data_IF_268606238441
#
_entry.id   IF_268606238441
#
_cell.length_a   1.000
_cell.length_b   1.000
_cell.length_c   1.000
_cell.angle_alpha   90.00
_cell.angle_beta   90.00
_cell.angle_gamma   90.00
#
_symmetry.space_group_name_H-M   'P 1'
#
loop_
_entity.id
_entity.type
_entity.pdbx_description
1 polymer ?
#
# COMPACT_ATOMS: atom_id res chain seq x y z
N UNK A 1 33.58 40.77 -12.87
CA UNK A 1 32.75 40.44 -13.77
C UNK A 1 32.56 39.44 -14.91
N UNK A 2 31.69 38.34 -14.57
CA UNK A 2 31.28 37.79 -15.79
C UNK A 2 29.66 36.73 -15.14
N UNK A 3 28.78 37.96 -15.37
CA UNK A 3 27.55 37.19 -15.10
C UNK A 3 27.21 35.61 -16.58
N UNK A 4 27.01 34.99 -15.92
CA UNK A 4 26.27 33.68 -16.36
C UNK A 4 25.02 33.67 -16.29
N UNK A 5 24.43 33.46 -17.31
CA UNK A 5 22.54 34.02 -17.66
C UNK A 5 21.58 32.86 -17.19
N UNK A 6 20.93 32.75 -16.06
CA UNK A 6 20.14 31.63 -15.79
C UNK A 6 19.39 30.78 -17.22
N UNK A 7 19.14 31.71 -17.90
CA UNK A 7 18.23 30.90 -19.36
C UNK A 7 19.54 29.59 -20.14
N UNK A 8 20.49 30.04 -19.87
CA UNK A 8 21.53 29.01 -20.45
C UNK A 8 22.05 27.68 -19.29
N UNK A 9 21.70 27.65 -18.09
CA UNK A 9 21.50 26.52 -17.08
C UNK A 9 20.76 25.50 -17.55
N UNK A 10 19.22 26.06 -17.94
CA UNK A 10 17.82 25.70 -18.16
C UNK A 10 18.24 24.75 -19.52
N UNK A 11 18.65 25.40 -20.92
CA UNK A 11 19.15 24.75 -21.65
C UNK A 11 20.00 24.07 -22.17
N UNK A 12 20.87 24.08 -21.13
CA UNK A 12 22.00 22.82 -21.20
C UNK A 12 21.67 21.73 -20.42
N UNK A 13 20.72 21.73 -19.22
CA UNK A 13 19.59 20.77 -18.51
C UNK A 13 19.24 20.29 -19.76
N UNK A 14 18.53 20.96 -20.21
CA UNK A 14 17.24 20.33 -21.62
C UNK A 14 18.19 19.16 -22.80
N UNK A 15 19.47 20.19 -23.11
CA UNK A 15 20.39 19.13 -24.04
C UNK A 15 20.62 18.07 -23.07
N UNK A 16 21.07 18.00 -21.90
CA UNK A 16 21.51 16.61 -21.62
C UNK A 16 20.43 15.70 -21.51
N UNK A 17 19.41 16.26 -21.49
CA UNK A 17 18.16 15.14 -21.17
C UNK A 17 17.98 14.86 -22.78
N UNK A 18 17.87 15.36 -23.78
CA UNK A 18 17.20 15.12 -25.03
C UNK A 18 18.50 14.06 -25.83
N UNK A 19 19.67 14.01 -25.44
CA UNK A 19 20.77 12.93 -25.52
C UNK A 19 20.24 11.85 -24.82
N UNK A 20 19.66 11.74 -23.92
CA UNK A 20 19.14 10.34 -23.51
C UNK A 20 17.90 9.70 -24.31
N UNK A 21 17.54 10.31 -24.83
CA UNK A 21 16.49 9.34 -25.98
C UNK A 21 16.51 9.42 -27.24
N UNK A 22 17.45 8.84 -28.19
CA UNK A 22 17.77 7.94 -29.21
C UNK A 22 17.70 7.11 -29.05
N UNK A 23 16.97 6.02 -29.97
CA UNK A 23 17.27 4.10 -30.01
C UNK A 23 17.96 4.10 -30.87
N UNK A 24 18.68 2.97 -30.37
CA UNK A 24 19.91 2.22 -31.15
C UNK A 24 20.14 1.41 -30.45
N UNK A 25 20.05 -0.12 -30.47
CA UNK A 25 20.37 -1.40 -30.48
C UNK A 25 20.52 -2.16 -29.10
N UNK A 26 20.09 -3.82 -28.97
CA UNK A 26 18.96 -4.38 -28.26
C UNK A 26 19.79 -4.65 -26.42
N UNK A 27 18.84 -4.85 -26.08
CA UNK A 27 18.26 -5.81 -24.74
C UNK A 27 19.50 -6.30 -24.29
N UNK A 28 19.60 -5.46 -23.19
CA UNK A 28 19.74 -6.47 -21.68
C UNK A 28 18.88 -5.80 -20.42
N UNK A 29 18.17 -6.21 -19.77
CA UNK A 29 18.02 -6.11 -18.44
C UNK A 29 17.33 -5.18 -17.67
N UNK A 30 15.73 -4.79 -18.06
CA UNK A 30 15.24 -3.46 -17.57
C UNK A 30 15.10 -3.32 -15.62
N UNK A 31 16.00 -2.37 -15.39
CA UNK A 31 15.42 -2.21 -13.57
C UNK A 31 14.11 -2.30 -13.34
N UNK A 32 13.38 -2.91 -12.38
CA UNK A 32 11.76 -2.62 -11.94
C UNK A 32 11.60 -1.03 -11.72
N UNK A 33 10.82 -0.81 -12.46
CA UNK A 33 10.21 0.38 -12.29
C UNK A 33 8.65 0.23 -11.22
N UNK A 34 9.25 1.21 -9.75
CA UNK A 34 8.39 1.53 -9.03
C UNK A 34 7.41 2.45 -9.17
N UNK A 35 6.19 1.65 -9.63
CA UNK A 35 4.86 2.51 -9.84
C UNK A 35 4.75 3.52 -8.63
N UNK A 36 4.56 4.57 -8.98
CA UNK A 36 3.05 5.61 -7.87
C UNK A 36 2.14 5.01 -8.15
N UNK A 37 1.08 4.23 -7.41
CA UNK A 37 0.03 4.01 -7.65
C UNK A 37 -0.60 5.28 -7.03
N UNK A 38 -1.20 5.75 -8.03
CA UNK A 38 -2.15 6.83 -7.97
C UNK A 38 -3.72 6.28 -7.47
N UNK A 39 -4.12 6.52 -6.42
CA UNK A 39 -5.46 6.38 -6.23
C UNK A 39 -6.50 5.99 -8.19
N UNK A 40 -6.67 4.37 -7.70
CA UNK A 40 -7.79 4.50 -9.02
C UNK A 40 -8.88 3.11 -8.37
N UNK A 41 -9.91 3.71 -8.03
CA UNK A 41 -10.90 3.24 -7.49
C UNK A 41 -11.47 1.65 -7.92
N UNK A 42 -10.85 0.87 -7.36
CA UNK A 42 -11.56 -0.71 -7.77
C UNK A 42 -12.69 -0.87 -7.00
N UNK A 43 -13.92 -0.50 -8.12
CA UNK A 43 -15.44 -0.98 -7.83
C UNK A 43 -15.47 -2.19 -7.85
N UNK A 44 -16.26 -2.11 -6.30
CA UNK A 44 -17.26 -3.46 -5.57
C UNK A 44 -18.28 -3.69 -6.73
N UNK A 45 -18.24 -5.33 -7.01
CA UNK A 45 -19.35 -5.45 -7.91
C UNK A 45 -20.64 -5.13 -7.49
N UNK A 46 -21.43 -4.40 -8.29
CA UNK A 46 -23.06 -4.30 -7.82
C UNK A 46 -23.77 -5.24 -7.79
N UNK A 47 -24.28 -5.72 -6.77
CA UNK A 47 -24.91 -7.10 -6.66
C UNK A 47 -26.43 -7.43 -7.53
N UNK A 48 -26.36 -7.93 -8.23
CA UNK A 48 -27.56 -8.79 -9.39
C UNK A 48 -28.72 -8.83 -8.67
N UNK A 49 -29.90 -8.34 -8.57
CA UNK A 49 -31.31 -8.10 -7.58
C UNK A 49 -31.62 -9.31 -8.26
N UNK A 50 -31.45 -10.85 -7.90
CA UNK A 50 -32.56 -12.34 -8.33
C UNK A 50 -33.71 -11.84 -7.45
N UNK A 51 -34.71 -11.56 -8.38
CA UNK A 51 -35.77 -11.52 -8.02
C UNK A 51 -36.14 -13.05 -7.94
N UNK A 52 -37.25 -13.56 -6.63
CA UNK A 52 -37.76 -14.88 -6.56
C UNK A 52 -38.82 -15.23 -7.65
N UNK A 53 -38.96 -16.48 -8.28
CA UNK A 53 -39.69 -17.05 -8.36
C UNK A 53 -39.79 -18.56 -8.25
N UNK A 54 -40.73 -18.94 -7.02
CA UNK A 54 -41.18 -20.00 -6.84
C UNK A 54 -41.91 -21.00 -8.03
N UNK A 55 -41.94 -22.22 -8.13
CA UNK A 55 -42.50 -23.29 -8.34
C UNK A 55 -41.52 -24.62 -7.96
N UNK A 56 -42.13 -25.61 -7.55
CA UNK A 56 -41.81 -27.47 -7.38
C UNK A 56 -43.15 -28.10 -7.45
N UNK A 57 -43.17 -29.21 -7.67
CA UNK A 57 -42.33 -30.22 -7.94
C UNK A 57 -42.38 -31.30 -9.29
N UNK A 58 -41.28 -32.12 -9.52
CA UNK A 58 -41.68 -33.65 -9.96
C UNK A 58 -40.15 -33.96 -10.24
N UNK A 59 -40.32 -35.32 -9.19
CA UNK A 59 -39.53 -36.85 -9.59
C UNK A 59 -38.60 -37.49 -10.59
N UNK A 60 -37.52 -37.94 -10.46
CA UNK A 60 -37.67 -38.67 -10.99
C UNK A 60 -36.28 -40.05 -12.15
N UNK A 61 -35.35 -40.53 -11.72
CA UNK A 61 -34.57 -41.59 -12.70
C UNK A 61 -33.30 -41.56 -12.68
N UNK A 62 -32.71 -42.58 -12.56
CA UNK A 62 -31.32 -42.91 -12.47
C UNK A 62 -30.87 -43.16 -14.39
N UNK A 63 -29.88 -43.03 -14.44
CA UNK A 63 -28.39 -44.05 -14.67
C UNK A 63 -27.23 -44.01 -14.77
N UNK A 64 -26.53 -45.15 -14.46
CA UNK A 64 -24.53 -44.84 -14.79
C UNK A 64 -23.80 -44.89 -16.00
N UNK A 65 -22.43 -45.10 -16.16
CA UNK A 65 -21.28 -44.81 -16.68
C UNK A 65 -21.44 -43.91 -18.06
N UNK A 66 -20.55 -43.53 -18.42
CA UNK A 66 -19.22 -44.52 -18.84
C UNK A 66 -17.90 -43.16 -19.15
N UNK A 67 -16.97 -43.49 -19.20
CA UNK A 67 -15.81 -42.57 -19.30
C UNK A 67 -15.42 -42.26 -20.98
N UNK A 68 -14.87 -41.29 -20.99
CA UNK A 68 -14.01 -41.11 -22.58
C UNK A 68 -12.85 -39.83 -21.94
N UNK A 69 -11.17 -39.75 -22.37
CA UNK A 69 -10.10 -39.21 -22.24
C UNK A 69 -10.32 -38.53 -22.68
N UNK A 70 -9.47 -37.05 -22.44
CA UNK A 70 -9.19 -35.80 -23.46
C UNK A 70 -8.68 -34.83 -22.99
N UNK A 71 -7.60 -34.70 -23.56
CA UNK A 71 -6.28 -33.79 -23.11
C UNK A 71 -6.49 -32.13 -22.95
N UNK A 72 -5.76 -32.33 -21.81
CA UNK A 72 -4.83 -30.19 -22.25
C UNK A 72 -5.36 -29.31 -22.68
N UNK A 73 -5.73 -28.24 -22.48
CA UNK A 73 -5.98 -26.85 -22.84
C UNK A 73 -5.92 -25.78 -21.52
N UNK A 74 -4.33 -25.07 -21.38
CA UNK A 74 -4.30 -24.13 -20.69
C UNK A 74 -5.20 -23.02 -20.96
N UNK A 75 -6.10 -23.05 -20.21
CA UNK A 75 -7.02 -21.56 -21.00
C UNK A 75 -6.75 -20.00 -19.54
N UNK A 76 -5.71 -19.39 -20.59
CA UNK A 76 -5.22 -17.86 -20.29
C UNK A 76 -6.50 -17.24 -19.69
N UNK A 77 -7.14 -16.78 -18.76
CA UNK A 77 -8.22 -15.82 -18.74
C UNK A 77 -7.10 -14.24 -18.43
N UNK A 78 -7.31 -14.06 -19.46
CA UNK A 78 -6.64 -12.92 -19.85
C UNK A 78 -7.55 -11.71 -19.98
N UNK A 79 -7.47 -10.80 -18.54
CA UNK A 79 -8.09 -10.39 -17.81
C UNK A 79 -8.15 -8.47 -19.49
N UNK A 80 -9.61 -8.62 -20.17
CA UNK A 80 -9.38 -7.54 -20.90
C UNK A 80 -9.76 -6.11 -20.05
N UNK A 81 -9.01 -5.37 -21.03
CA UNK A 81 -8.92 -3.51 -20.08
C UNK A 81 -10.26 -3.08 -20.66
N UNK A 82 -11.32 -2.90 -19.73
CA UNK A 82 -12.26 -2.01 -19.81
C UNK A 82 -11.88 -0.73 -19.96
N UNK A 83 -11.60 -0.44 -21.23
CA UNK A 83 -11.59 1.36 -21.61
C UNK A 83 -13.29 1.73 -21.40
N UNK A 84 -13.52 2.52 -20.02
CA UNK A 84 -14.28 3.42 -19.62
C UNK A 84 -13.59 5.44 -19.69
N UNK A 85 -13.67 5.80 -20.58
CA UNK A 85 -13.60 6.88 -20.60
C UNK A 85 -14.58 8.07 -19.64
N UNK A 86 -14.37 7.85 -18.25
CA UNK A 86 -14.67 8.82 -17.72
C UNK A 86 -13.98 10.12 -17.54
N UNK A 87 -13.27 11.33 -18.29
CA UNK A 87 -12.94 12.05 -18.13
C UNK A 87 -12.68 13.39 -16.92
N UNK A 88 -13.45 12.44 -15.58
CA UNK A 88 -13.90 13.71 -14.69
C UNK A 88 -13.07 13.08 -13.29
N UNK A 89 -12.95 12.08 -13.16
CA UNK A 89 -12.06 11.85 -12.02
C UNK A 89 -10.66 11.74 -11.70
N UNK A 90 -10.16 13.02 -12.49
CA UNK A 90 -8.95 13.26 -12.45
C UNK A 90 -8.25 14.34 -11.28
N UNK A 91 -8.96 14.53 -10.46
CA UNK A 91 -8.73 15.70 -9.40
C UNK A 91 -8.54 15.05 -8.16
N UNK A 92 -7.39 13.99 -7.53
CA UNK A 92 -6.26 14.36 -6.67
C UNK A 92 -4.86 13.72 -6.64
N UNK A 93 -4.55 14.21 -7.73
CA UNK A 93 -3.06 14.24 -7.39
C UNK A 93 -2.51 15.29 -6.29
N UNK A 94 -2.12 14.96 -5.14
CA UNK A 94 -1.43 16.09 -4.38
C UNK A 94 -0.61 16.50 -4.87
N UNK A 95 -0.68 17.77 -5.00
CA UNK A 95 0.57 18.52 -6.18
C UNK A 95 1.89 18.18 -5.23
N UNK A 96 3.02 18.48 -5.79
CA UNK A 96 4.67 18.32 -5.16
C UNK A 96 4.45 19.21 -3.96
N UNK A 97 3.94 20.31 -4.23
CA UNK A 97 4.35 21.56 -3.19
C UNK A 97 3.37 21.01 -1.97
N UNK A 98 2.10 20.63 -2.26
CA UNK A 98 1.34 20.29 -1.04
C UNK A 98 1.44 19.17 -0.15
N UNK A 99 2.40 18.15 -0.63
CA UNK A 99 3.27 17.13 -0.32
C UNK A 99 4.52 17.46 0.32
N UNK A 100 5.03 18.88 -0.14
CA UNK A 100 5.94 19.47 0.89
C UNK A 100 5.58 20.22 1.83
N UNK A 101 4.58 20.72 2.06
CA UNK A 101 3.97 21.48 3.23
C UNK A 101 3.31 20.31 4.28
N UNK A 102 2.72 19.73 3.56
CA UNK A 102 2.29 18.25 4.88
C UNK A 102 3.64 17.91 5.45
N UNK A 103 5.03 17.36 4.54
CA UNK A 103 6.37 17.57 5.32
C UNK A 103 6.50 17.85 6.42
N UNK A 104 6.76 19.70 6.06
CA UNK A 104 6.91 20.64 6.56
C UNK A 104 6.30 21.11 8.13
N UNK A 105 4.90 20.71 7.82
CA UNK A 105 4.03 20.64 8.71
C UNK A 105 4.47 19.47 9.82
N UNK A 106 4.48 18.41 9.30
CA UNK A 106 4.62 17.00 10.09
C UNK A 106 5.88 17.33 11.09
N UNK A 107 7.07 17.91 10.11
CA UNK A 107 8.67 18.01 11.05
C UNK A 107 8.33 19.01 11.79
N UNK A 108 7.84 19.60 12.01
CA UNK A 108 7.74 21.02 12.64
C UNK A 108 7.11 20.72 13.81
N UNK A 109 5.99 19.74 13.90
CA UNK A 109 5.29 19.08 14.69
C UNK A 109 5.97 18.22 15.77
N UNK A 110 6.86 17.63 15.05
CA UNK A 110 7.25 16.25 15.60
C UNK A 110 9.17 16.32 16.21
N UNK A 111 9.08 17.39 15.98
CA UNK A 111 10.71 17.93 15.86
C UNK A 111 11.25 17.02 17.47
N UNK A 112 12.74 16.80 17.18
CA UNK A 112 13.37 15.84 17.93
C UNK A 112 12.47 14.74 18.21
N UNK A 113 11.59 13.52 17.87
CA UNK A 113 10.76 13.26 18.04
C UNK A 113 11.02 11.75 16.87
N UNK A 114 9.93 12.72 15.89
CA UNK A 114 10.20 11.77 14.51
C UNK A 114 10.23 13.03 13.11
N UNK A 115 10.72 12.76 12.41
CA UNK A 115 10.88 13.26 10.92
C UNK A 115 10.36 12.84 9.96
N UNK A 116 9.49 12.75 8.55
CA UNK A 116 9.53 12.83 7.41
C UNK A 116 10.61 13.54 6.72
N UNK A 117 11.17 12.59 5.83
CA UNK A 117 12.25 12.93 5.04
C UNK A 117 12.05 12.07 3.60
N UNK A 118 12.92 12.61 2.65
CA UNK A 118 13.02 11.77 1.52
C UNK A 118 13.76 10.44 2.16
N UNK A 119 13.04 9.02 1.12
CA UNK A 119 14.37 7.95 1.31
C UNK A 119 14.72 7.99 -0.43
N UNK A 120 14.42 7.90 -1.27
CA UNK A 120 14.91 8.58 -2.83
C UNK A 120 13.97 9.70 -3.49
N UNK A 121 14.27 10.01 -4.31
CA UNK A 121 14.01 10.76 -5.25
C UNK A 121 12.06 11.13 -5.52
N UNK A 122 11.71 9.76 -5.11
CA UNK A 122 10.44 8.86 -5.35
C UNK A 122 9.71 8.94 -3.89
N UNK A 123 9.94 8.48 -3.43
CA UNK A 123 9.24 7.82 -1.95
C UNK A 123 10.21 8.71 -0.63
N UNK A 124 8.87 9.62 0.25
CA UNK A 124 9.05 9.75 1.54
C UNK A 124 8.91 8.91 2.73
N UNK A 125 9.51 8.70 4.24
CA UNK A 125 9.40 7.99 4.55
C UNK A 125 9.32 8.47 6.24
N UNK A 126 8.98 7.55 7.11
CA UNK A 126 9.23 8.21 8.88
C UNK A 126 10.63 8.29 9.80
N UNK A 127 11.54 8.68 10.15
CA UNK A 127 12.31 8.24 10.76
C UNK A 127 12.19 8.87 12.29
N UNK A 128 13.18 8.21 13.38
CA UNK A 128 13.07 8.44 14.32
C UNK A 128 14.12 9.80 14.60
N UNK A 129 13.98 10.38 15.67
CA UNK A 129 14.83 11.83 16.12
C UNK A 129 15.17 11.44 17.05
N UNK A 130 15.13 10.12 17.63
CA UNK A 130 15.56 9.50 18.99
C UNK A 130 15.81 8.33 19.13
N UNK A 131 15.86 7.76 20.73
CA UNK A 131 15.62 6.10 20.61
C UNK A 131 14.39 5.88 21.33
N UNK A 132 14.23 4.57 20.99
CA UNK A 132 12.66 4.02 21.82
C UNK A 132 12.97 2.61 21.90
N UNK A 133 12.76 2.39 22.88
CA UNK A 133 13.04 1.33 23.82
C UNK A 133 11.57 0.34 23.01
N UNK A 134 12.20 -1.04 23.07
CA UNK A 134 11.18 -2.10 22.40
C UNK A 134 10.28 -1.61 23.71
N UNK A 135 8.95 -2.30 22.87
CA UNK A 135 7.68 -1.45 23.75
C UNK A 135 6.92 -0.50 23.44
N UNK A 136 7.77 0.52 23.19
CA UNK A 136 7.14 2.10 23.87
C UNK A 136 6.47 2.40 22.28
N UNK A 137 5.21 3.38 22.34
CA UNK A 137 4.85 3.48 21.54
C UNK A 137 5.05 4.85 20.58
N UNK A 138 5.51 4.78 19.73
CA UNK A 138 6.69 5.48 18.70
C UNK A 138 5.69 6.26 17.99
N UNK A 139 4.57 6.41 17.31
CA UNK A 139 3.43 7.16 16.78
C UNK A 139 1.87 6.86 17.34
N UNK A 140 1.64 7.75 17.47
CA UNK A 140 -0.05 7.29 17.64
C UNK A 140 -0.77 7.99 16.50
N UNK A 141 -1.71 7.78 15.54
CA UNK A 141 -2.74 8.48 14.69
C UNK A 141 -3.41 8.19 14.28
N UNK A 142 -4.17 9.67 14.14
CA UNK A 142 -5.54 9.92 14.42
C UNK A 142 -6.39 9.97 12.74
N UNK A 143 -7.58 9.79 12.82
CA UNK A 143 -8.12 9.68 11.76
C UNK A 143 -8.10 11.02 11.38
N UNK A 144 -7.58 11.41 9.82
CA UNK A 144 -7.82 12.96 9.13
C UNK A 144 -9.16 12.51 8.53
N UNK A 145 -9.35 12.01 7.62
CA UNK A 145 -10.66 11.68 7.03
C UNK A 145 -11.00 9.49 6.99
N UNK A 146 -12.61 9.55 6.46
CA UNK A 146 -12.19 8.57 6.37
C UNK A 146 -12.47 8.19 4.85
N UNK A 147 -12.15 7.04 4.62
CA UNK A 147 -12.28 6.49 3.00
C UNK A 147 -13.02 4.96 3.19
N UNK A 148 -13.74 5.00 1.83
CA UNK A 148 -15.07 3.81 1.62
C UNK A 148 -13.67 2.65 0.67
N UNK A 149 -12.55 3.39 0.38
CA UNK A 149 -11.99 3.19 -1.38
C UNK A 149 -9.91 3.23 -0.59
N UNK A 150 -9.75 1.84 -0.57
CA UNK A 150 -8.22 1.54 -0.18
C UNK A 150 -7.43 2.53 -0.74
N UNK A 151 -6.15 3.20 -0.75
CA UNK A 151 -5.21 3.14 -1.24
C UNK A 151 -4.20 3.32 -0.84
N UNK A 152 -2.69 3.61 -1.20
CA UNK A 152 -1.35 3.08 -0.69
C UNK A 152 -1.42 4.99 0.33
N UNK A 153 -2.16 5.61 1.08
CA UNK A 153 -2.07 6.84 1.79
C UNK A 153 -3.44 6.09 3.30
N UNK A 154 -4.00 5.18 3.18
CA UNK A 154 -5.13 4.84 3.81
C UNK A 154 -4.73 3.55 4.64
N UNK A 155 -5.13 3.22 6.28
CA UNK A 155 -5.43 2.01 6.62
C UNK A 155 -6.24 1.35 6.94
N UNK A 156 -6.32 0.26 7.24
CA UNK A 156 -7.42 -0.56 6.96
C UNK A 156 -7.97 -0.72 8.68
N UNK A 157 -9.14 -0.28 9.41
CA UNK A 157 -9.48 -0.28 10.91
C UNK A 157 -10.43 -1.04 10.89
N UNK A 158 -11.09 -1.80 10.23
CA UNK A 158 -12.36 -2.88 9.93
C UNK A 158 -12.47 -3.99 9.25
N UNK A 159 -13.27 -4.66 8.39
CA UNK A 159 -13.90 -5.21 7.47
C UNK A 159 -13.64 -4.30 6.51
N UNK A 160 -14.79 -2.86 6.55
CA UNK A 160 -15.07 -2.52 5.53
C UNK A 160 -14.84 -0.55 5.29
N UNK A 161 -13.64 -0.52 6.41
CA UNK A 161 -13.16 0.55 6.62
C UNK A 161 -11.92 0.95 6.64
N UNK A 162 -11.47 2.12 5.70
CA UNK A 162 -10.07 2.53 5.78
C UNK A 162 -10.23 3.91 6.12
N UNK A 163 -9.25 4.28 6.71
CA UNK A 163 -9.01 5.99 7.44
C UNK A 163 -7.70 6.36 6.52
N UNK A 164 -7.74 7.61 6.21
CA UNK A 164 -6.48 8.20 6.21
C UNK A 164 -5.83 8.88 7.63
N UNK A 165 -5.23 8.20 7.96
CA UNK A 165 -3.91 9.23 9.01
C UNK A 165 -3.58 10.43 9.41
N UNK A 166 -3.63 10.65 10.12
CA UNK A 166 -3.12 11.76 10.45
C UNK A 166 -1.36 11.87 10.03
N UNK A 167 -0.89 12.91 10.03
CA UNK A 167 0.56 13.43 10.05
C UNK A 167 1.11 12.95 11.39
N UNK A 168 2.56 11.93 11.29
CA UNK A 168 3.31 11.63 9.73
C UNK A 168 3.03 10.38 9.41
N UNK A 169 1.99 9.79 10.18
CA UNK A 169 1.22 8.33 9.82
C UNK A 169 1.50 7.89 8.43
N UNK A 170 0.67 9.12 7.67
CA UNK A 170 0.40 8.61 6.39
C UNK A 170 1.95 8.44 5.52
N UNK A 171 3.08 8.60 5.62
CA UNK A 171 4.50 8.45 5.59
C UNK A 171 5.00 7.25 6.05
N UNK A 172 4.58 6.38 6.68
CA UNK A 172 4.54 4.76 7.30
C UNK A 172 4.80 3.77 5.85
N UNK A 173 6.24 3.54 5.62
CA UNK A 173 6.17 2.71 4.59
C UNK A 173 6.48 1.07 5.20
N UNK A 174 5.90 0.28 4.36
CA UNK A 174 6.17 -1.37 4.41
C UNK A 174 7.44 -1.77 4.91
N UNK A 175 7.95 -2.63 6.00
CA UNK A 175 9.00 -3.76 5.56
C UNK A 175 8.66 -5.16 6.24
N UNK A 176 9.29 -5.97 5.71
CA UNK A 176 8.78 -7.25 5.46
C UNK A 176 9.56 -8.16 7.18
N UNK A 177 10.96 -7.09 7.10
CA UNK A 177 11.21 -7.11 8.91
C UNK A 177 11.20 -5.82 9.76
N UNK A 178 9.86 -5.73 9.97
CA UNK A 178 9.78 -4.18 10.35
C UNK A 178 10.35 -4.19 11.64
N UNK A 179 10.60 -2.94 12.18
CA UNK A 179 10.91 -2.02 13.32
C UNK A 179 9.83 -1.53 14.47
N UNK A 180 8.75 -1.71 13.96
CA UNK A 180 7.26 -1.12 14.29
C UNK A 180 6.76 -1.89 13.73
N UNK A 181 5.28 -2.16 14.95
CA UNK A 181 4.19 -3.09 14.93
C UNK A 181 3.03 -2.10 14.87
N UNK A 182 1.85 -2.87 14.51
CA UNK A 182 0.44 -1.80 14.75
C UNK A 182 -0.11 -2.24 16.03
N UNK A 183 -0.91 -1.96 16.72
CA UNK A 183 -1.91 -1.70 17.70
C UNK A 183 -2.55 -2.68 17.35
N UNK A 184 -3.23 -3.66 18.55
CA UNK A 184 -4.40 -4.64 18.31
C UNK A 184 -5.35 -3.42 18.32
N UNK A 185 -5.76 -2.64 18.92
CA UNK A 185 -6.99 -1.95 19.00
C UNK A 185 -6.99 -0.87 18.51
N UNK A 186 -8.09 -0.09 18.07
CA UNK A 186 -7.97 1.17 17.59
C UNK A 186 -8.01 2.22 18.69
N UNK A 187 -6.98 3.14 18.76
CA UNK A 187 -6.85 4.26 19.60
C UNK A 187 -8.26 4.90 19.86
N UNK A 188 -8.30 6.12 20.61
CA UNK A 188 -9.50 7.22 21.05
C UNK A 188 -9.14 7.92 19.71
N UNK A 189 -8.32 8.02 18.76
CA UNK A 189 -8.08 9.02 17.54
C UNK A 189 -8.97 8.63 16.24
N UNK A 190 -9.08 6.75 16.31
CA UNK A 190 -10.04 6.47 15.70
C UNK A 190 -8.86 5.25 14.73
N UNK A 191 -7.79 5.40 15.15
CA UNK A 191 -6.82 5.28 14.10
C UNK A 191 -5.86 3.72 14.68
N UNK A 192 -4.92 3.55 14.66
CA UNK A 192 -3.14 2.75 15.84
C UNK A 192 -2.83 3.54 16.34
N UNK A 193 -2.25 2.70 17.45
CA UNK A 193 -0.96 3.41 17.94
C UNK A 193 0.15 2.18 17.60
N UNK A 194 1.54 2.98 17.13
CA UNK A 194 2.69 2.05 16.52
C UNK A 194 3.68 2.27 17.78
N UNK A 195 4.30 0.58 17.82
CA UNK A 195 4.91 0.46 19.01
C UNK A 195 6.07 -0.42 18.24
N UNK A 196 7.14 -0.37 18.99
CA UNK A 196 8.46 -0.41 18.56
C UNK A 196 8.47 -1.72 19.17
N UNK A 197 9.07 -2.72 18.23
CA UNK A 197 9.45 -3.96 17.85
C UNK A 197 10.26 -4.43 19.03
N UNK A 198 11.36 -3.86 18.43
CA UNK A 198 12.53 -4.12 19.08
C UNK A 198 13.50 -2.54 19.25
N UNK A 199 14.88 -2.30 19.79
CA UNK A 199 14.94 -1.07 20.07
C UNK A 199 15.37 0.00 18.70
N UNK A 200 15.14 0.39 18.99
CA UNK A 200 14.93 1.64 17.62
C UNK A 200 15.76 2.62 17.88
N UNK A 201 17.01 2.82 17.27
CA UNK A 201 17.87 4.11 16.79
C UNK A 201 17.56 5.42 16.42
N UNK A 202 18.17 6.30 16.36
CA UNK A 202 18.04 7.51 16.32
C UNK A 202 18.99 7.65 14.66
N UNK A 203 17.84 8.47 13.46
CA UNK A 203 17.81 8.44 12.42
C UNK A 203 17.35 6.67 11.42
N UNK A 204 16.86 5.64 12.08
CA UNK A 204 16.29 4.21 11.51
C UNK A 204 15.07 4.84 11.21
N UNK A 205 14.66 4.44 10.16
CA UNK A 205 13.32 4.45 9.55
C UNK A 205 12.61 3.57 10.22
N UNK A 206 11.32 4.38 10.36
CA UNK A 206 9.87 3.62 11.12
C UNK A 206 9.02 2.90 9.54
N UNK A 207 8.81 1.71 10.05
CA UNK A 207 8.57 0.77 9.01
C UNK A 207 7.52 -0.29 9.76
N UNK A 208 6.38 -0.98 9.24
CA UNK A 208 5.66 -1.91 9.76
C UNK A 208 5.26 -2.45 8.79
N UNK A 209 4.92 -3.72 9.03
CA UNK A 209 4.63 -4.64 8.10
C UNK A 209 2.75 -4.33 7.59
N UNK A 210 2.60 -4.15 6.45
CA UNK A 210 1.16 -3.59 6.06
C UNK A 210 0.37 -4.99 6.34
N UNK A 211 0.25 -6.19 5.74
CA UNK A 211 0.11 -7.16 6.15
C UNK A 211 -0.71 -7.65 7.46
N UNK A 212 0.12 -6.94 8.54
CA UNK A 212 -0.88 -6.58 9.65
C UNK A 212 -1.65 -6.08 10.19
N UNK A 213 -2.32 -5.10 9.11
CA UNK A 213 -3.38 -3.78 9.17
C UNK A 213 -4.11 -4.43 7.63
N UNK A 214 -4.07 -5.04 6.87
CA UNK A 214 -4.92 -4.65 5.99
C UNK A 214 -5.00 -5.84 5.85
N UNK A 215 -6.37 -6.53 4.83
CA UNK A 215 -6.76 -7.51 4.67
C UNK A 215 -6.27 -8.39 3.38
N UNK A 216 -6.44 -7.27 2.20
CA UNK A 216 -5.94 -7.31 1.13
C UNK A 216 -5.34 -6.13 0.68
N UNK A 217 -4.06 -6.30 0.08
CA UNK A 217 -3.14 -5.47 -0.86
C UNK A 217 -2.91 -5.03 -2.16
N UNK A 218 -3.45 -3.90 -2.32
CA UNK A 218 -3.39 -3.49 -3.99
C UNK A 218 -2.19 -2.80 -4.05
N UNK A 219 -2.17 -2.85 -5.39
CA UNK A 219 -1.00 -1.79 -5.88
C UNK A 219 0.45 -1.87 -5.70
N UNK A 220 0.63 -2.88 -5.50
CA UNK A 220 1.88 -3.69 -5.36
C UNK A 220 2.64 -5.02 -5.96
N UNK A 221 3.15 -4.48 -6.97
CA UNK A 221 4.25 -5.65 -8.35
C UNK A 221 5.29 -6.31 -7.51
N UNK A 222 5.79 -5.67 -6.66
CA UNK A 222 7.00 -6.39 -6.41
C UNK A 222 7.19 -5.30 -4.60
N UNK A 223 7.93 -5.82 -3.66
CA UNK A 223 8.27 -5.76 -2.84
C UNK A 223 9.94 -5.25 -2.39
N UNK A 224 10.26 -3.78 -2.43
CA UNK A 224 11.41 -3.16 -2.62
C UNK A 224 11.74 -3.04 -1.17
N UNK A 225 11.66 -3.37 -0.09
CA UNK A 225 11.99 -3.29 1.25
C UNK A 225 12.87 -3.42 2.02
N UNK A 226 14.05 -4.01 1.21
CA UNK A 226 15.82 -4.46 0.98
C UNK A 226 15.74 -5.03 2.54
N UNK A 227 15.23 -5.71 3.26
CA UNK A 227 15.02 -6.87 4.42
C UNK A 227 15.65 -8.17 3.65
N UNK A 228 16.58 -9.10 4.93
CA UNK A 228 16.99 -10.06 4.34
C UNK A 228 15.97 -11.00 4.06
N UNK A 229 14.86 -11.14 4.42
CA UNK A 229 13.75 -11.59 5.04
C UNK A 229 12.68 -10.82 4.03
N UNK A 230 12.55 -10.37 3.07
CA UNK A 230 11.70 -9.76 2.12
C UNK A 230 10.63 -11.53 1.33
N UNK A 231 9.66 -10.58 1.35
CA UNK A 231 8.91 -11.85 1.16
C UNK A 231 8.46 -11.47 -0.93
N UNK A 232 9.34 -10.62 -1.27
CA UNK A 232 9.39 -10.23 -2.43
C UNK A 232 7.83 -9.49 -3.35
N UNK A 233 6.38 -10.36 -2.47
CA UNK A 233 5.42 -9.46 -2.94
C UNK A 233 4.71 -9.06 -1.46
N UNK A 234 3.41 -8.33 -1.53
CA UNK A 234 2.88 -8.21 -0.22
C UNK A 234 1.25 -8.10 -1.25
N UNK A 235 0.72 -8.97 -0.58
CA UNK A 235 -0.69 -9.57 -0.83
C UNK A 235 -1.98 -9.17 0.36
N UNK A 236 -1.46 -8.76 1.57
CA UNK A 236 -2.39 -8.76 2.37
C UNK A 236 -2.24 -9.89 3.46
N UNK A 237 -3.12 -10.00 4.81
CA UNK A 237 -3.01 -10.91 5.75
C UNK A 237 -3.96 -11.56 4.89
N UNK A 238 -4.78 -12.19 4.48
CA UNK A 238 -5.63 -13.03 3.61
C UNK A 238 -4.48 -14.20 3.24
N UNK A 239 -3.79 -13.82 2.50
CA UNK A 239 -2.90 -14.75 1.75
C UNK A 239 -1.61 -15.26 2.61
N UNK A 240 -1.60 -14.50 3.95
CA UNK A 240 0.14 -15.10 4.46
C UNK A 240 -0.59 -14.90 6.54
N UNK A 241 -1.70 -15.80 6.53
CA UNK A 241 -2.42 -15.29 7.77
C UNK A 241 -1.19 -16.35 8.67
N UNK A 242 -1.17 -17.54 8.33
CA UNK A 242 -0.11 -18.17 9.52
C UNK A 242 0.62 -18.06 9.75
N UNK A 243 1.95 -17.26 8.81
CA UNK A 243 3.36 -16.52 9.06
C UNK A 243 2.71 -15.19 9.60
N UNK A 244 2.16 -14.15 9.44
CA UNK A 244 1.77 -13.10 10.27
C UNK A 244 1.55 -13.22 11.86
N UNK A 245 0.15 -14.64 11.73
CA UNK A 245 0.02 -15.01 13.35
C UNK A 245 1.51 -15.43 14.10
N UNK A 246 2.30 -15.94 13.28
CA UNK A 246 3.26 -16.82 13.98
C UNK A 246 4.13 -15.83 14.16
N UNK A 247 4.18 -14.55 13.57
CA UNK A 247 5.60 -13.28 13.15
C UNK A 247 5.09 -12.08 14.61
N UNK A 248 3.98 -11.94 14.62
CA UNK A 248 3.48 -10.70 15.06
C UNK A 248 2.63 -10.76 16.61
N UNK A 249 1.66 -11.32 16.64
CA UNK A 249 0.88 -11.98 17.58
C UNK A 249 0.76 -10.67 18.13
N UNK A 250 0.46 -10.14 19.55
CA UNK A 250 -0.40 -8.86 19.15
C UNK A 250 -0.16 -7.74 18.87
N UNK A 251 1.03 -7.11 17.83
CA UNK A 251 1.34 -6.43 16.64
C UNK A 251 0.34 -6.66 15.33
N UNK A 252 -1.23 -7.59 15.51
CA UNK A 252 -1.82 -7.59 14.26
C UNK A 252 -3.03 -6.71 14.75
N UNK A 253 -3.37 -6.37 14.01
CA UNK A 253 -5.06 -5.51 13.46
C UNK A 253 -6.06 -6.05 13.82
N UNK A 254 -6.07 -5.93 15.77
CA UNK A 254 -7.84 -6.76 15.79
C UNK A 254 -8.83 -7.35 15.31
N UNK A 255 -9.41 -6.57 14.11
CA UNK A 255 -9.92 -7.21 13.24
C UNK A 255 -10.00 -8.11 12.34
N UNK A 256 -8.47 -8.54 11.94
CA UNK A 256 -8.23 -9.37 10.77
C UNK A 256 -8.37 -10.97 12.26
N UNK A 257 -8.49 -10.66 13.35
CA UNK A 257 -8.66 -11.70 13.79
C UNK A 257 -10.00 -12.39 14.52
N UNK A 258 -11.13 -11.50 14.21
CA UNK A 258 -12.82 -11.39 14.22
C UNK A 258 -12.86 -12.62 12.79
N UNK A 259 -14.14 -13.25 12.75
CA UNK A 259 -14.70 -13.81 11.65
C UNK A 259 -15.22 -12.53 10.83
N UNK A 260 -14.65 -12.73 9.41
CA UNK A 260 -15.44 -11.82 8.91
C UNK A 260 -16.75 -11.96 8.52
N UNK A 261 -17.35 -10.94 8.78
CA UNK A 261 -19.32 -11.14 8.28
C UNK A 261 -19.58 -10.94 7.00
N UNK A 262 -20.32 -12.01 6.47
CA UNK A 262 -20.67 -12.22 5.58
C UNK A 262 -21.86 -11.63 4.71
#
# INVERSE_FOLDING_TARGET
QSKTNPKDFELDMMRALSKLYHPAGPATRSSPKISHVACASMDAPKGQRLQALASSPSQGLSHEHHARSGAISASSLAWRRASSTDASDRSRFDSVEDVKKEVQEANKRCSGYIQVRRVNSQQWGVFAQRKFAKGSTVLSSNISSQSTTPCSHTIQVGWDRHVLMDLPGRFLNHSCDPNVGVGREINAGGSYDFVARRDIGDGDELRFDYETSEYEVGGFDECSCGASTCRGVILGYKHNKDAIDKLYGNEIAGYLLTAKER
#
